data_IF_689084991672
#
_entry.id   IF_689084991672
#
_cell.length_a   1.000
_cell.length_b   1.000
_cell.length_c   1.000
_cell.angle_alpha   90.00
_cell.angle_beta   90.00
_cell.angle_gamma   90.00
#
_symmetry.space_group_name_H-M   'P 1'
#
loop_
_entity.id
_entity.type
_entity.pdbx_description
1 polymer ?
#
# COMPACT_ATOMS: atom_id res chain seq x y z
N UNK A 1 -32.85 9.33 2.42
CA UNK A 1 -32.48 8.99 3.56
C UNK A 1 -32.16 7.18 3.74
N UNK A 2 -33.09 6.38 3.06
CA UNK A 2 -33.50 5.06 3.24
C UNK A 2 -31.99 4.23 2.78
N UNK A 3 -30.63 4.90 2.14
CA UNK A 3 -29.48 4.28 1.51
C UNK A 3 -28.26 4.70 3.01
N UNK A 4 -28.83 4.98 4.04
CA UNK A 4 -27.29 5.68 5.08
C UNK A 4 -27.41 4.60 5.95
N UNK A 5 -26.43 4.26 6.69
CA UNK A 5 -26.41 3.39 8.05
C UNK A 5 -27.07 3.96 9.10
N UNK A 6 -27.96 2.82 9.77
CA UNK A 6 -29.06 3.74 10.67
C UNK A 6 -28.55 4.59 12.07
N UNK A 7 -27.08 4.44 12.33
CA UNK A 7 -26.74 5.21 13.09
C UNK A 7 -26.38 6.99 12.75
N UNK A 8 -26.34 6.82 11.49
CA UNK A 8 -26.30 8.01 10.60
C UNK A 8 -28.14 8.49 10.33
N UNK A 9 -28.62 8.09 10.24
CA UNK A 9 -30.28 7.95 9.45
C UNK A 9 -30.56 9.03 11.07
N UNK A 10 -30.43 8.42 12.27
CA UNK A 10 -30.93 8.51 13.89
C UNK A 10 -30.51 10.22 13.88
N UNK A 11 -28.96 10.51 13.57
CA UNK A 11 -28.60 11.56 14.06
C UNK A 11 -28.93 12.73 12.85
N UNK A 12 -29.25 12.51 11.33
CA UNK A 12 -29.80 13.36 10.42
C UNK A 12 -31.62 13.14 10.75
N UNK A 13 -32.16 13.00 11.66
CA UNK A 13 -33.38 12.84 12.27
C UNK A 13 -33.52 13.50 13.37
N UNK A 14 -32.55 13.65 14.03
CA UNK A 14 -32.55 14.63 15.39
C UNK A 14 -31.87 16.27 15.16
N UNK A 15 -31.40 16.35 13.90
CA UNK A 15 -31.10 17.47 13.44
C UNK A 15 -31.88 18.03 12.60
N UNK A 16 -32.45 19.60 12.85
CA UNK A 16 -33.32 20.02 12.32
C UNK A 16 -33.11 21.30 11.02
N UNK A 17 -31.53 20.82 11.12
CA UNK A 17 -30.62 21.96 9.91
C UNK A 17 -30.92 20.75 8.71
N UNK A 18 -30.85 22.02 7.50
CA UNK A 18 -30.11 21.32 6.11
C UNK A 18 -29.64 20.36 6.29
N UNK A 19 -28.93 19.91 5.10
CA UNK A 19 -27.88 18.75 4.55
C UNK A 19 -26.90 19.73 4.17
N UNK A 20 -26.69 20.79 3.19
CA UNK A 20 -26.34 21.73 2.73
C UNK A 20 -25.56 22.99 4.36
N UNK A 21 -26.30 22.70 5.52
CA UNK A 21 -25.43 23.85 6.80
C UNK A 21 -24.99 22.65 7.27
N UNK A 22 -25.35 21.16 7.38
CA UNK A 22 -23.98 20.36 8.12
C UNK A 22 -22.89 20.08 7.53
N UNK A 23 -22.77 20.69 5.41
CA UNK A 23 -21.62 20.05 4.95
C UNK A 23 -20.82 21.31 5.30
N UNK A 24 -21.60 22.70 5.40
CA UNK A 24 -20.74 23.53 6.01
C UNK A 24 -20.23 23.60 7.18
N UNK A 25 -20.71 23.02 8.41
CA UNK A 25 -19.99 23.07 9.32
C UNK A 25 -18.57 22.42 9.50
N UNK A 26 -18.80 20.70 8.83
CA UNK A 26 -17.84 19.94 8.67
C UNK A 26 -16.61 20.44 7.74
N UNK A 27 -16.77 21.27 7.01
CA UNK A 27 -15.97 22.36 6.17
C UNK A 27 -15.13 23.12 7.25
N UNK A 28 -16.16 23.98 8.24
CA UNK A 28 -15.79 24.91 8.79
C UNK A 28 -14.75 24.60 9.78
N UNK A 29 -15.33 22.86 10.47
CA UNK A 29 -14.07 22.19 11.40
C UNK A 29 -13.26 21.82 10.74
N UNK A 30 -13.05 21.20 9.86
CA UNK A 30 -12.35 20.99 8.63
C UNK A 30 -10.92 22.12 9.19
N UNK A 31 -11.40 23.66 8.65
CA UNK A 31 -10.43 24.48 8.44
C UNK A 31 -10.21 25.41 9.75
N UNK A 32 -10.64 24.89 10.84
CA UNK A 32 -10.46 25.44 12.23
C UNK A 32 -9.18 24.46 12.96
N UNK A 33 -8.89 23.58 12.09
CA UNK A 33 -8.09 22.02 12.37
C UNK A 33 -6.88 22.66 11.18
N UNK A 34 -6.60 23.50 10.48
CA UNK A 34 -5.21 24.02 9.51
C UNK A 34 -4.22 25.03 10.48
N UNK A 35 -3.62 24.50 11.82
CA UNK A 35 -3.12 25.64 12.90
C UNK A 35 -1.71 24.45 12.64
N UNK A 36 -0.97 24.10 10.86
CA UNK A 36 0.04 24.83 11.11
C UNK A 36 0.64 24.24 9.67
N UNK A 37 1.02 25.26 8.69
CA UNK A 37 1.75 25.07 7.48
C UNK A 37 2.73 26.28 7.87
N UNK A 38 3.87 26.38 6.72
CA UNK A 38 4.62 27.44 7.21
C UNK A 38 4.52 28.46 6.25
N UNK A 39 4.81 30.12 6.75
CA UNK A 39 4.91 30.95 5.70
C UNK A 39 5.87 30.75 5.11
N UNK A 40 5.36 31.15 3.56
CA UNK A 40 6.18 31.63 2.53
C UNK A 40 6.37 33.06 1.85
N UNK A 41 7.07 33.43 2.14
CA UNK A 41 8.09 34.80 1.74
C UNK A 41 7.81 35.12 0.25
N UNK A 42 7.22 35.97 0.02
CA UNK A 42 7.49 36.33 -1.65
C UNK A 42 8.38 37.53 -1.99
N UNK A 43 9.36 37.41 -2.26
CA UNK A 43 10.34 38.47 -2.30
C UNK A 43 10.09 39.01 -3.70
N UNK A 44 9.90 40.43 -3.92
CA UNK A 44 9.15 41.69 -4.35
C UNK A 44 10.71 41.96 -5.10
N UNK A 45 11.10 41.67 -6.45
CA UNK A 45 12.27 42.66 -7.08
C UNK A 45 12.22 43.84 -6.93
N UNK A 46 13.73 44.41 -6.54
CA UNK A 46 14.35 45.25 -6.98
C UNK A 46 15.47 45.87 -7.66
N UNK A 47 15.23 46.39 -8.92
CA UNK A 47 16.13 46.05 -9.54
C UNK A 47 17.57 47.30 -9.19
N UNK A 48 19.01 46.49 -9.22
CA UNK A 48 19.98 47.77 -8.71
C UNK A 48 20.85 46.71 -9.31
N UNK A 49 21.71 47.35 -10.19
CA UNK A 49 23.03 46.62 -10.54
C UNK A 49 24.33 45.79 -9.26
N UNK A 50 24.05 44.60 -9.20
CA UNK A 50 24.94 44.16 -7.78
C UNK A 50 26.10 43.12 -8.67
N UNK A 51 27.12 44.07 -9.06
CA UNK A 51 28.37 43.01 -9.88
C UNK A 51 28.79 41.81 -8.65
N UNK A 52 28.20 42.35 -7.45
CA UNK A 52 28.47 41.14 -6.17
C UNK A 52 27.69 40.37 -6.51
N UNK A 53 26.59 40.72 -6.38
CA UNK A 53 25.56 39.57 -6.02
C UNK A 53 25.50 38.66 -7.71
N UNK A 54 26.16 38.65 -8.33
CA UNK A 54 26.13 37.87 -9.57
C UNK A 54 27.54 37.24 -9.43
N UNK A 55 28.17 37.88 -9.03
CA UNK A 55 29.97 36.72 -8.22
C UNK A 55 29.41 35.79 -7.09
N UNK A 56 28.18 36.36 -6.33
CA UNK A 56 27.92 35.15 -5.14
C UNK A 56 26.83 34.29 -5.28
N UNK A 57 25.96 34.71 -6.74
CA UNK A 57 25.02 33.72 -7.27
C UNK A 57 25.92 33.09 -8.04
N UNK A 58 27.02 33.32 -9.05
CA UNK A 58 27.96 32.13 -9.95
C UNK A 58 28.87 31.40 -8.77
N UNK A 59 29.21 31.52 -7.29
CA UNK A 59 29.95 30.71 -6.53
C UNK A 59 29.12 30.09 -6.22
N UNK A 60 27.74 30.47 -5.67
CA UNK A 60 26.80 29.42 -5.18
C UNK A 60 26.51 28.14 -6.26
N UNK A 61 26.01 29.10 -7.48
CA UNK A 61 26.05 28.03 -8.64
C UNK A 61 27.01 26.76 -8.83
N UNK A 62 28.14 27.22 -8.79
CA UNK A 62 29.30 26.65 -8.73
C UNK A 62 29.61 25.48 -7.73
N UNK A 63 28.94 25.90 -6.39
CA UNK A 63 28.83 24.96 -5.10
C UNK A 63 27.86 24.05 -5.42
N UNK A 64 26.73 24.44 -5.73
CA UNK A 64 25.33 23.59 -6.16
C UNK A 64 25.66 22.51 -7.01
N UNK A 65 26.57 22.80 -8.20
CA UNK A 65 26.75 22.15 -9.25
C UNK A 65 28.02 20.60 -9.14
N UNK A 66 28.86 21.27 -7.82
CA UNK A 66 29.70 20.30 -7.45
C UNK A 66 29.28 19.33 -6.12
N UNK A 67 28.04 20.08 -5.21
CA UNK A 67 27.39 19.19 -4.82
C UNK A 67 26.22 18.03 -5.86
N UNK A 68 25.55 18.72 -6.51
CA UNK A 68 24.95 17.52 -7.38
C UNK A 68 25.71 16.73 -7.97
N UNK A 69 26.95 16.67 -8.12
CA UNK A 69 27.54 15.94 -8.81
C UNK A 69 28.94 14.96 -7.97
N UNK A 70 28.57 15.68 -6.75
CA UNK A 70 28.89 14.50 -5.46
C UNK A 70 27.88 13.72 -5.10
N UNK A 71 26.36 14.13 -4.78
CA UNK A 71 25.49 13.44 -4.39
C UNK A 71 24.94 12.86 -5.54
N UNK A 72 25.27 13.01 -7.18
CA UNK A 72 25.23 12.20 -8.68
C UNK A 72 25.95 10.82 -7.71
N UNK A 73 27.51 11.31 -7.54
CA UNK A 73 28.30 9.99 -7.60
C UNK A 73 28.08 9.14 -6.46
N UNK A 74 27.57 9.59 -5.11
CA UNK A 74 27.29 9.02 -3.90
C UNK A 74 25.88 8.29 -4.24
N UNK A 75 25.47 8.44 -5.34
CA UNK A 75 23.86 7.72 -5.80
C UNK A 75 24.07 6.57 -6.39
N UNK A 76 25.44 7.19 -7.45
CA UNK A 76 25.91 6.04 -8.33
C UNK A 76 26.61 5.16 -7.69
N UNK A 77 26.97 5.12 -6.55
CA UNK A 77 28.17 4.57 -5.87
C UNK A 77 27.08 3.22 -4.96
N UNK A 78 25.46 4.11 -4.77
CA UNK A 78 24.93 3.66 -3.67
C UNK A 78 23.76 2.53 -4.81
N UNK A 79 23.74 3.12 -6.22
CA UNK A 79 23.44 2.07 -7.21
C UNK A 79 24.18 0.90 -7.66
N UNK A 80 25.64 1.21 -7.67
CA UNK A 80 26.26 -0.18 -7.63
C UNK A 80 26.68 -0.67 -6.51
N UNK A 81 26.38 -0.26 -5.48
CA UNK A 81 26.05 -1.03 -4.03
C UNK A 81 24.80 -1.95 -3.92
N UNK A 82 23.77 -1.58 -4.88
CA UNK A 82 22.57 -1.97 -4.65
C UNK A 82 22.30 -2.71 -5.63
N UNK A 83 23.08 -2.85 -6.97
CA UNK A 83 23.11 -3.64 -8.06
C UNK A 83 24.10 -5.03 -7.64
N UNK A 84 24.91 -5.00 -6.93
CA UNK A 84 25.79 -5.88 -6.66
C UNK A 84 25.16 -6.82 -5.27
N UNK A 85 24.23 -6.12 -4.65
CA UNK A 85 23.32 -6.42 -3.26
C UNK A 85 22.19 -7.22 -3.81
N UNK A 86 22.03 -6.43 -5.29
CA UNK A 86 20.00 -7.19 -5.56
C UNK A 86 20.73 -8.17 -6.71
N UNK A 87 22.60 -8.59 -7.21
CA UNK A 87 22.86 -10.05 -7.34
C UNK A 87 23.02 -10.86 -6.38
N UNK A 88 22.68 -10.55 -5.00
CA UNK A 88 22.91 -10.86 -3.79
C UNK A 88 20.89 -10.88 -3.20
N UNK A 89 20.21 -10.62 -4.20
CA UNK A 89 18.88 -10.60 -3.70
C UNK A 89 18.69 -11.66 -2.68
N UNK A 90 18.24 -11.51 -1.84
CA UNK A 90 17.93 -11.86 -0.39
C UNK A 90 17.80 -12.97 -0.42
N UNK A 91 18.75 -14.07 -0.27
CA UNK A 91 18.84 -15.19 0.32
C UNK A 91 18.38 -15.13 2.23
N UNK A 92 17.96 -13.88 2.97
CA UNK A 92 17.40 -13.35 4.03
C UNK A 92 16.32 -14.45 4.19
N UNK A 93 16.45 -15.73 3.58
CA UNK A 93 15.73 -16.74 4.57
C UNK A 93 16.71 -17.20 5.38
N UNK A 94 17.75 -16.32 6.45
CA UNK A 94 18.31 -16.69 7.66
C UNK A 94 17.17 -17.23 8.33
N UNK A 95 16.61 -18.24 8.65
CA UNK A 95 15.68 -18.99 9.26
C UNK A 95 17.45 -19.00 9.90
N UNK A 96 18.00 -18.85 11.08
CA UNK A 96 19.06 -18.98 11.88
C UNK A 96 18.41 -20.44 12.48
N UNK A 97 19.53 -21.38 12.11
CA UNK A 97 19.12 -22.56 12.63
C UNK A 97 20.03 -22.36 13.74
N UNK A 98 19.45 -21.65 14.86
CA UNK A 98 19.87 -21.30 16.03
C UNK A 98 18.93 -22.27 16.55
N UNK A 99 19.94 -23.23 18.30
CA UNK A 99 19.63 -24.53 18.20
C UNK A 99 18.76 -24.50 19.20
N UNK A 100 17.43 -24.20 19.12
CA UNK A 100 16.86 -23.75 19.81
C UNK A 100 14.84 -23.97 19.42
N UNK A 101 14.77 -25.00 19.01
CA UNK A 101 13.81 -25.91 19.07
C UNK A 101 13.83 -26.96 17.97
N UNK A 102 13.42 -28.14 18.09
CA UNK A 102 12.96 -29.50 17.07
C UNK A 102 11.99 -28.65 16.63
N UNK A 103 11.72 -28.34 15.17
CA UNK A 103 10.81 -28.41 14.38
C UNK A 103 9.69 -28.50 14.46
N UNK A 104 8.61 -28.29 14.85
CA UNK A 104 7.38 -28.44 15.66
C UNK A 104 6.71 -29.62 14.49
N UNK A 105 6.85 -29.12 13.17
CA UNK A 105 6.41 -29.72 12.48
C UNK A 105 7.70 -30.11 10.93
N UNK A 106 7.63 -31.66 11.10
CA UNK A 106 8.63 -32.13 9.94
C UNK A 106 8.15 -32.73 8.84
N UNK A 107 9.16 -32.31 7.25
CA UNK A 107 9.21 -33.10 6.07
C UNK A 107 8.03 -34.48 6.33
N UNK A 108 8.39 -35.96 7.41
CA UNK A 108 7.62 -36.85 7.65
C UNK A 108 6.61 -36.36 8.09
N UNK A 109 6.32 -35.43 8.77
CA UNK A 109 4.85 -35.33 9.03
C UNK A 109 3.88 -34.53 8.12
N UNK A 110 5.19 -33.46 7.07
CA UNK A 110 3.96 -33.09 5.88
C UNK A 110 3.72 -34.40 4.54
N UNK A 111 4.55 -35.54 5.01
CA UNK A 111 4.12 -36.34 3.84
C UNK A 111 2.89 -37.05 4.15
N UNK A 112 2.63 -37.33 5.66
CA UNK A 112 1.44 -38.11 6.35
C UNK A 112 0.49 -37.54 6.75
N UNK A 113 0.51 -36.17 6.60
CA UNK A 113 -0.50 -35.58 6.92
C UNK A 113 -1.83 -35.37 5.73
N UNK A 114 -2.65 -36.66 5.83
CA UNK A 114 -3.96 -36.79 4.59
C UNK A 114 -4.44 -35.27 4.34
N UNK A 115 -4.57 -34.08 5.17
CA UNK A 115 -5.41 -33.18 5.37
C UNK A 115 -4.84 -32.40 4.88
N UNK A 116 -3.73 -31.68 5.06
CA UNK A 116 -2.64 -31.24 4.26
C UNK A 116 -2.38 -31.38 2.67
N UNK A 117 -2.34 -32.51 2.50
CA UNK A 117 -2.41 -32.85 1.19
C UNK A 117 -3.78 -33.41 0.52
N UNK A 118 -4.85 -33.43 1.04
CA UNK A 118 -6.26 -33.38 0.32
C UNK A 118 -6.63 -31.53 -0.46
N UNK A 119 -6.39 -30.83 1.25
CA UNK A 119 -6.10 -29.35 0.90
C UNK A 119 -5.36 -28.91 -0.22
N UNK A 120 -3.93 -29.27 -0.34
CA UNK A 120 -3.41 -28.84 -1.85
C UNK A 120 -4.16 -29.63 -2.97
N UNK A 121 -4.60 -30.68 -3.09
CA UNK A 121 -5.49 -31.44 -4.18
C UNK A 121 -6.50 -30.04 -4.67
N UNK A 122 -7.32 -29.70 -3.42
CA UNK A 122 -8.26 -28.94 -3.73
C UNK A 122 -7.93 -27.85 -4.15
N UNK A 123 -7.01 -26.86 -4.12
CA UNK A 123 -6.39 -25.86 -4.18
C UNK A 123 -5.86 -25.57 -5.99
N UNK A 124 -5.14 -27.17 -5.99
CA UNK A 124 -5.04 -27.15 -7.61
C UNK A 124 -6.19 -27.52 -8.94
N UNK A 125 -6.84 -28.07 -8.13
CA UNK A 125 -8.62 -29.03 -8.83
C UNK A 125 -9.16 -27.55 -9.39
N UNK A 126 -8.94 -28.15 -11.04
CA UNK A 126 -9.95 -26.93 -11.80
C UNK A 126 -11.68 -26.60 -11.26
N UNK A 127 -11.57 -24.96 -11.32
CA UNK A 127 -12.82 -24.57 -10.75
C UNK A 127 -14.02 -25.34 -11.09
N UNK A 128 -14.13 -25.72 -12.39
CA UNK A 128 -15.28 -26.51 -13.24
C UNK A 128 -15.60 -27.79 -12.16
N UNK A 129 -14.58 -28.11 -11.66
CA UNK A 129 -15.12 -29.72 -10.95
C UNK A 129 -14.94 -28.93 -9.30
N UNK A 130 -14.80 -28.34 -9.00
CA UNK A 130 -15.25 -27.65 -7.69
C UNK A 130 -14.03 -27.18 -6.87
N UNK A 131 -12.84 -27.21 -7.73
CA UNK A 131 -11.36 -26.56 -6.82
C UNK A 131 -11.06 -25.39 -7.06
N UNK A 132 -10.05 -24.91 -6.56
CA UNK A 132 -9.44 -23.61 -6.65
C UNK A 132 -9.07 -23.21 -8.34
N UNK A 133 -8.26 -24.21 -8.77
CA UNK A 133 -7.71 -23.92 -10.22
C UNK A 133 -6.49 -23.42 -10.09
N UNK A 134 -5.63 -23.09 -8.73
CA UNK A 134 -4.31 -22.21 -8.66
C UNK A 134 -3.38 -23.33 -9.12
N UNK A 135 -2.79 -22.42 -10.35
CA UNK A 135 -1.54 -22.80 -10.37
C UNK A 135 -0.38 -22.65 -10.23
N UNK A 136 0.60 -23.36 -10.34
CA UNK A 136 2.33 -23.04 -9.88
C UNK A 136 2.21 -23.37 -8.28
N UNK A 137 1.54 -24.29 -7.67
CA UNK A 137 1.23 -24.58 -6.12
C UNK A 137 2.77 -25.50 -6.27
N UNK A 138 3.55 -25.19 -5.56
CA UNK A 138 4.27 -26.64 -5.10
C UNK A 138 4.00 -27.86 -4.85
N UNK A 139 5.12 -28.97 -5.40
CA UNK A 139 4.31 -30.37 -5.26
C UNK A 139 4.09 -30.93 -6.17
N UNK A 140 4.19 -30.39 -7.61
CA UNK A 140 3.01 -30.38 -8.50
C UNK A 140 3.89 -31.82 -9.28
N UNK A 141 5.00 -31.72 -9.12
CA UNK A 141 5.66 -33.34 -9.50
C UNK A 141 5.48 -34.25 -8.95
N UNK A 142 5.04 -34.59 -7.97
CA UNK A 142 4.81 -35.46 -6.51
C UNK A 142 3.12 -35.35 -6.88
N UNK A 143 2.80 -34.63 -7.30
CA UNK A 143 0.83 -34.34 -6.96
C UNK A 143 0.73 -33.84 -5.52
N UNK A 144 1.62 -33.93 -4.86
CA UNK A 144 1.79 -34.15 -3.04
C UNK A 144 3.18 -33.06 -2.56
N UNK A 145 2.39 -32.37 -1.34
CA UNK A 145 3.82 -31.50 -0.43
C UNK A 145 4.10 -32.62 -0.11
N UNK A 146 6.06 -32.54 -0.06
CA UNK A 146 7.32 -33.49 0.21
C UNK A 146 7.99 -32.72 1.09
N UNK A 147 7.70 -31.78 1.45
CA UNK A 147 8.60 -30.94 2.32
C UNK A 147 8.31 -29.38 3.07
N UNK A 148 8.89 -29.40 4.28
CA UNK A 148 8.13 -27.97 4.89
C UNK A 148 8.22 -26.71 4.31
N UNK A 149 8.87 -26.37 3.23
CA UNK A 149 9.48 -25.61 2.42
C UNK A 149 8.22 -25.39 1.50
N UNK A 150 7.62 -26.63 0.93
CA UNK A 150 6.46 -26.28 -0.18
C UNK A 150 5.46 -25.86 0.43
N UNK A 151 5.07 -26.12 1.66
CA UNK A 151 4.06 -25.58 2.58
C UNK A 151 4.44 -24.46 3.06
N UNK A 152 5.41 -24.09 3.32
CA UNK A 152 5.83 -22.65 4.17
C UNK A 152 5.30 -21.47 2.44
N UNK A 153 5.87 -21.80 1.20
CA UNK A 153 5.41 -21.60 0.17
C UNK A 153 4.53 -20.94 -0.15
N UNK A 154 3.57 -22.01 -0.20
CA UNK A 154 2.11 -22.25 0.03
C UNK A 154 1.42 -21.10 0.90
N UNK A 155 1.44 -21.31 2.03
CA UNK A 155 0.84 -20.43 2.85
C UNK A 155 1.55 -19.17 3.06
N UNK A 156 3.00 -18.87 2.58
CA UNK A 156 3.18 -17.43 3.10
C UNK A 156 2.93 -16.42 1.33
N UNK A 157 2.93 -17.61 0.30
CA UNK A 157 2.06 -16.71 -0.70
C UNK A 157 0.36 -16.20 -0.44
N UNK A 158 -0.41 -17.21 0.16
CA UNK A 158 -1.90 -16.87 0.44
C UNK A 158 -2.06 -15.65 1.18
N UNK A 159 -1.46 -15.98 2.67
CA UNK A 159 -1.21 -14.62 3.49
C UNK A 159 -0.83 -13.36 2.76
N UNK A 160 -0.10 -13.30 2.04
CA UNK A 160 0.94 -12.05 1.88
C UNK A 160 -0.53 -11.95 0.63
N UNK A 161 -0.87 -12.62 -0.11
CA UNK A 161 -2.07 -12.12 -0.96
C UNK A 161 -2.97 -11.20 -0.87
N UNK A 162 -3.67 -12.05 0.50
CA UNK A 162 -4.85 -11.88 1.05
C UNK A 162 -4.82 -10.70 2.26
N UNK A 163 -3.74 -10.53 2.46
CA UNK A 163 -3.19 -9.16 3.28
C UNK A 163 -2.45 -8.32 2.36
N UNK A 164 -0.99 -8.06 2.33
CA UNK A 164 -0.10 -7.80 2.00
C UNK A 164 -0.62 -6.82 0.46
N UNK A 165 -0.90 -7.81 -0.63
CA UNK A 165 -1.67 -7.86 -2.24
C UNK A 165 -2.68 -6.78 -1.77
N UNK A 166 -3.70 -7.57 -1.28
CA UNK A 166 -4.51 -6.38 -1.12
C UNK A 166 -4.60 -4.69 -0.81
N UNK A 167 -3.67 -4.82 0.54
CA UNK A 167 -3.86 -3.56 1.14
C UNK A 167 -2.97 -2.39 0.03
N UNK A 168 -1.96 -3.13 -0.80
CA UNK A 168 -1.39 -2.44 -1.61
C UNK A 168 -1.74 -2.38 -3.17
N UNK A 169 -2.71 -2.65 -3.05
CA UNK A 169 -4.20 -2.75 -4.75
C UNK A 169 -5.07 -2.09 -4.14
N UNK A 170 -5.67 -1.83 -2.94
CA UNK A 170 -6.60 -1.17 -2.47
C UNK A 170 -6.43 -0.14 -1.64
N UNK A 171 -6.04 0.14 -0.52
CA UNK A 171 -5.87 1.63 0.35
C UNK A 171 -5.49 3.00 -0.96
N UNK A 172 -4.78 2.96 -1.65
CA UNK A 172 -4.71 3.87 -2.08
C UNK A 172 -5.69 4.35 -3.37
N UNK A 173 -7.01 3.67 -3.49
CA UNK A 173 -7.81 3.62 -4.53
C UNK A 173 -8.42 5.31 -4.41
N UNK A 174 -8.66 6.04 -3.21
CA UNK A 174 -9.23 7.02 -2.96
C UNK A 174 -8.14 7.98 -3.64
N UNK A 175 -6.59 7.98 -3.17
CA UNK A 175 -6.39 8.67 -3.40
C UNK A 175 -5.65 8.95 -4.99
N UNK A 176 -5.51 7.92 -5.61
CA UNK A 176 -5.30 7.77 -7.08
C UNK A 176 -6.99 8.15 -7.60
N UNK A 177 -7.90 7.76 -7.78
CA UNK A 177 -9.04 7.95 -8.33
C UNK A 177 -9.97 9.03 -7.79
N UNK A 178 -9.90 9.52 -7.31
CA UNK A 178 -10.34 10.96 -6.68
C UNK A 178 -10.43 11.82 -7.41
N UNK A 179 -9.47 11.85 -7.78
CA UNK A 179 -8.66 12.86 -9.17
C UNK A 179 -8.77 12.26 -10.32
N UNK A 180 -9.73 12.12 -11.60
CA UNK A 180 -9.61 11.11 -12.49
C UNK A 180 -8.87 11.71 -13.71
N UNK A 181 -8.27 13.38 -13.82
CA UNK A 181 -7.38 13.08 -14.71
C UNK A 181 -6.17 12.71 -14.29
N UNK A 182 -5.82 12.68 -13.42
CA UNK A 182 -4.96 11.50 -12.84
C UNK A 182 -4.95 10.36 -13.38
N UNK A 183 -5.95 9.74 -12.82
CA UNK A 183 -5.84 8.30 -12.94
C UNK A 183 -7.89 7.95 -13.74
N UNK A 184 -7.74 7.79 -14.72
CA UNK A 184 -9.05 7.79 -15.41
C UNK A 184 -9.88 6.46 -15.25
N UNK A 185 -11.02 5.70 -14.19
CA UNK A 185 -11.31 4.52 -14.23
C UNK A 185 -12.24 4.14 -15.53
N UNK A 186 -12.83 5.35 -16.16
CA UNK A 186 -13.34 5.41 -17.08
C UNK A 186 -13.15 6.75 -18.42
N UNK A 187 -12.78 6.42 -19.31
CA UNK A 187 -13.01 7.34 -20.64
C UNK A 187 -14.24 7.20 -21.48
N UNK A 188 -14.63 8.67 -21.82
CA UNK A 188 -15.76 8.48 -22.75
C UNK A 188 -14.92 8.53 -24.57
N UNK A 189 -15.55 8.03 -25.62
CA UNK A 189 -15.34 8.54 -26.56
C UNK A 189 -14.17 7.59 -27.57
N UNK A 190 -13.78 7.68 -28.49
CA UNK A 190 -12.82 7.04 -28.69
C UNK A 190 -11.80 7.51 -29.18
N UNK A 191 -10.11 6.70 -28.49
CA UNK A 191 -8.88 7.48 -28.44
C UNK A 191 -8.38 8.19 -29.55
N UNK A 192 -7.88 9.14 -30.07
CA UNK A 192 -7.73 10.36 -31.04
C UNK A 192 -7.14 9.62 -31.65
N UNK A 193 -6.70 9.71 -33.10
CA UNK A 193 -6.45 8.86 -34.39
C UNK A 193 -4.85 9.31 -34.87
N UNK A 194 -4.80 10.87 -34.71
CA UNK A 194 -3.88 11.77 -35.40
C UNK A 194 -3.16 11.74 -34.44
N UNK A 195 -2.39 13.60 -34.55
CA UNK A 195 -1.61 14.27 -33.47
C UNK A 195 -2.76 15.49 -33.66
N UNK A 196 -3.56 15.92 -34.29
CA UNK A 196 -3.84 17.03 -33.84
C UNK A 196 -4.01 17.53 -32.61
N UNK A 197 -3.81 18.96 -32.33
CA UNK A 197 -3.96 19.47 -31.18
C UNK A 197 -5.47 19.12 -30.52
N UNK A 198 -5.96 18.83 -29.46
CA UNK A 198 -7.05 18.60 -29.10
C UNK A 198 -7.37 19.61 -27.44
N UNK A 199 -8.28 20.62 -27.97
CA UNK A 199 -8.70 22.09 -26.91
C UNK A 199 -9.25 21.20 -25.50
N UNK A 200 -9.11 21.63 -24.58
CA UNK A 200 -9.44 21.35 -23.02
C UNK A 200 -10.73 20.80 -23.31
N UNK A 201 -12.03 21.21 -23.70
CA UNK A 201 -13.02 20.88 -23.75
C UNK A 201 -13.14 19.58 -24.67
N UNK A 202 -12.33 19.18 -25.49
CA UNK A 202 -12.09 17.81 -25.77
C UNK A 202 -11.85 16.85 -24.62
N UNK A 203 -10.41 17.25 -23.91
CA UNK A 203 -10.36 16.33 -22.86
C UNK A 203 -11.50 16.57 -21.57
N UNK A 204 -12.13 17.55 -21.36
CA UNK A 204 -13.32 17.38 -20.20
C UNK A 204 -14.13 16.67 -20.89
N UNK A 205 -14.68 16.84 -22.19
CA UNK A 205 -15.91 15.75 -22.66
C UNK A 205 -15.48 14.21 -22.75
N UNK A 206 -14.10 14.14 -22.54
CA UNK A 206 -13.56 12.11 -22.05
C UNK A 206 -13.41 11.96 -20.70
N UNK A 207 -13.14 12.42 -19.73
CA UNK A 207 -13.35 12.63 -18.61
C UNK A 207 -14.43 12.32 -17.80
N UNK A 208 -14.61 11.51 -16.64
CA UNK A 208 -16.11 11.69 -15.49
C UNK A 208 -16.77 13.38 -15.28
N UNK A 209 -17.76 13.16 -15.71
CA UNK A 209 -18.45 14.62 -15.48
C UNK A 209 -18.61 14.39 -13.99
N UNK A 210 -18.96 15.30 -13.62
CA UNK A 210 -19.34 15.97 -12.06
C UNK A 210 -19.99 15.08 -11.12
N UNK A 211 -20.86 14.20 -11.52
CA UNK A 211 -21.66 13.19 -11.05
C UNK A 211 -21.03 12.11 -10.36
N UNK A 212 -20.78 11.49 -12.27
CA UNK A 212 -19.97 10.38 -11.59
C UNK A 212 -18.88 10.67 -11.56
N UNK A 213 -17.84 11.62 -11.40
CA UNK A 213 -16.55 12.02 -10.21
C UNK A 213 -17.06 11.40 -8.82
N UNK A 214 -18.13 12.39 -7.82
CA UNK A 214 -18.53 11.86 -6.85
C UNK A 214 -18.84 10.77 -6.72
N UNK A 215 -19.40 9.97 -7.77
CA UNK A 215 -19.83 8.87 -7.71
C UNK A 215 -18.36 7.83 -6.89
N UNK A 216 -17.36 8.03 -8.02
CA UNK A 216 -16.03 7.32 -8.12
C UNK A 216 -15.32 7.71 -6.90
N UNK A 217 -15.29 9.33 -6.39
CA UNK A 217 -14.83 9.52 -4.83
C UNK A 217 -15.22 8.43 -3.87
N UNK A 218 -16.52 8.68 -3.41
CA UNK A 218 -17.88 7.97 -2.66
C UNK A 218 -17.07 6.20 -2.44
N UNK A 219 -17.23 5.77 -3.57
CA UNK A 219 -17.03 4.01 -3.92
C UNK A 219 -15.25 4.31 -3.39
N UNK A 220 -14.56 4.88 -4.08
CA UNK A 220 -13.19 4.69 -3.70
C UNK A 220 -12.76 5.20 -2.25
N UNK A 221 -13.05 5.99 -2.15
CA UNK A 221 -13.35 6.34 -0.32
C UNK A 221 -13.51 5.20 0.68
N UNK A 222 -14.74 4.47 0.21
CA UNK A 222 -15.46 3.41 0.91
C UNK A 222 -14.50 2.56 1.14
N UNK A 223 -13.81 1.72 -0.19
CA UNK A 223 -12.74 0.86 -0.14
C UNK A 223 -11.74 0.79 0.14
N UNK A 224 -10.98 1.79 0.21
CA UNK A 224 -10.20 2.40 0.83
C UNK A 224 -10.05 2.26 2.48
N UNK A 225 -10.98 2.10 3.06
CA UNK A 225 -11.27 1.94 4.30
C UNK A 225 -10.71 0.74 4.68
N UNK A 226 -10.06 1.32 6.09
CA UNK A 226 -9.13 0.17 7.30
C UNK A 226 -10.14 -0.06 8.37
N UNK A 227 -10.85 -1.14 8.10
CA UNK A 227 -11.69 -1.12 9.32
C UNK A 227 -11.68 -2.52 10.42
N UNK A 228 -10.77 -3.23 10.04
CA UNK A 228 -10.22 -4.39 10.53
C UNK A 228 -8.94 -4.15 11.18
N UNK A 229 -8.55 -5.55 12.43
CA UNK A 229 -7.33 -5.31 12.81
C UNK A 229 -6.46 -5.79 11.66
N UNK A 230 -5.04 -4.86 12.51
CA UNK A 230 -3.58 -5.30 12.08
C UNK A 230 -3.45 -6.60 11.97
N UNK A 231 -2.18 -6.58 10.75
CA UNK A 231 -1.54 -8.21 10.49
C UNK A 231 -1.05 -8.58 11.62
N UNK A 232 -1.59 -9.40 12.21
CA UNK A 232 -0.63 -10.56 13.30
C UNK A 232 -1.53 -9.95 14.51
N UNK A 233 -2.40 -8.90 14.61
CA UNK A 233 -3.77 -8.81 15.61
C UNK A 233 -4.50 -9.27 15.45
N UNK A 234 -4.76 -10.75 15.59
CA UNK A 234 -5.90 -11.82 15.96
C UNK A 234 -6.82 -11.67 16.54
N UNK A 235 -8.49 -11.46 16.15
CA UNK A 235 -9.44 -11.08 16.76
C UNK A 235 -9.92 -12.19 17.75
N UNK A 236 -9.09 -13.52 17.28
CA UNK A 236 -9.65 -14.73 18.57
C UNK A 236 -8.21 -15.09 18.22
N UNK A 237 -8.38 -16.20 19.38
CA UNK A 237 -7.00 -17.05 19.67
C UNK A 237 -7.22 -18.64 19.48
N UNK A 238 -6.52 -18.26 18.42
CA UNK A 238 -6.24 -20.05 17.52
C UNK A 238 -5.00 -20.72 18.04
N UNK A 239 -4.01 -20.24 18.47
CA UNK A 239 -2.70 -20.63 18.88
C UNK A 239 -2.98 -20.80 20.35
N UNK A 240 -2.51 -22.05 20.98
CA UNK A 240 -2.40 -22.34 22.04
C UNK A 240 -0.71 -23.39 22.44
N UNK A 241 -0.49 -23.73 21.51
CA UNK A 241 0.74 -24.37 21.49
C UNK A 241 2.17 -23.02 21.90
N UNK A 242 3.14 -23.79 23.22
CA UNK A 242 3.79 -22.84 23.01
C UNK A 242 4.86 -22.15 21.87
N UNK A 243 5.07 -22.73 21.33
CA UNK A 243 5.81 -22.87 19.94
C UNK A 243 5.46 -21.69 18.87
N UNK A 244 4.36 -22.38 18.56
CA UNK A 244 3.27 -20.97 17.82
C UNK A 244 2.65 -19.83 18.54
N UNK A 245 2.66 -19.72 19.89
CA UNK A 245 2.40 -18.27 20.44
C UNK A 245 3.68 -18.01 20.59
N UNK A 246 4.84 -18.08 20.89
CA UNK A 246 6.21 -17.50 20.59
C UNK A 246 6.63 -17.25 19.24
N UNK A 247 6.14 -17.95 18.15
CA UNK A 247 6.21 -17.46 16.94
C UNK A 247 5.52 -16.34 16.57
N UNK A 248 4.52 -16.52 16.93
CA UNK A 248 3.20 -15.24 16.69
C UNK A 248 3.66 -13.77 17.28
N UNK A 249 4.41 -13.96 18.58
CA UNK A 249 5.16 -12.60 18.78
C UNK A 249 6.08 -11.84 18.57
N UNK A 250 6.89 -13.24 17.93
CA UNK A 250 8.06 -13.08 17.15
C UNK A 250 7.53 -12.44 16.06
N UNK A 251 6.81 -13.01 15.12
CA UNK A 251 6.28 -11.91 13.69
C UNK A 251 5.68 -10.81 14.54
N UNK A 252 5.32 -10.55 15.44
CA UNK A 252 4.26 -9.09 15.98
C UNK A 252 5.93 -8.33 15.92
N UNK A 253 6.69 -8.37 16.86
CA UNK A 253 7.86 -7.53 17.29
C UNK A 253 8.70 -7.06 15.40
N UNK A 254 8.85 -7.98 14.72
CA UNK A 254 9.60 -7.92 13.22
C UNK A 254 8.37 -6.97 12.37
N UNK A 255 7.11 -6.96 12.60
CA UNK A 255 6.33 -6.22 11.71
C UNK A 255 6.25 -4.91 12.65
N UNK A 256 6.44 -4.62 13.91
CA UNK A 256 6.57 -3.46 14.79
C UNK A 256 8.20 -2.81 14.24
N UNK A 257 9.08 -3.40 14.13
CA UNK A 257 10.13 -3.41 13.52
C UNK A 257 9.95 -2.43 11.94
N UNK A 258 9.11 -3.08 11.56
CA UNK A 258 9.29 -2.58 9.81
C UNK A 258 8.71 -1.80 9.90
N UNK A 259 7.20 -1.54 10.22
CA UNK A 259 6.45 -0.15 10.36
C UNK A 259 7.39 1.34 11.75
N UNK A 260 8.24 1.08 12.23
CA UNK A 260 9.43 2.19 12.91
C UNK A 260 10.27 2.44 11.30
N UNK A 261 10.32 1.38 10.69
CA UNK A 261 11.66 2.00 9.67
C UNK A 261 11.00 2.55 8.38
N UNK A 262 9.34 2.16 8.11
CA UNK A 262 8.62 2.52 6.92
C UNK A 262 8.35 4.09 7.41
N UNK A 263 7.96 4.25 8.78
CA UNK A 263 7.32 5.93 9.63
C UNK A 263 9.11 6.31 9.36
N UNK A 264 9.91 6.14 9.78
CA UNK A 264 11.03 6.87 9.51
C UNK A 264 11.51 7.56 7.73
N UNK A 265 11.32 6.41 7.29
CA UNK A 265 11.89 6.73 5.93
C UNK A 265 10.69 7.57 5.41
N UNK A 266 9.27 7.51 5.39
CA UNK A 266 7.98 8.14 5.29
C UNK A 266 8.34 10.13 5.31
N UNK A 267 9.24 10.10 6.90
CA UNK A 267 9.50 11.49 7.28
C UNK A 267 10.47 12.63 6.39
N UNK A 268 10.81 11.66 5.34
CA UNK A 268 11.87 12.61 4.07
C UNK A 268 11.23 12.16 3.03
N UNK A 269 10.63 11.98 2.72
CA UNK A 269 9.53 11.72 1.42
C UNK A 269 8.27 13.43 1.44
N UNK A 270 8.28 13.41 0.33
CA UNK A 270 7.25 14.66 0.11
C UNK A 270 5.59 14.14 -0.15
N UNK A 271 5.62 12.67 -0.59
CA UNK A 271 4.59 11.85 -0.73
C UNK A 271 4.58 10.49 0.07
N UNK A 272 4.55 10.51 1.20
CA UNK A 272 5.02 9.17 2.07
C UNK A 272 3.99 8.10 1.31
N UNK A 273 4.61 7.04 1.30
CA UNK A 273 3.97 6.08 1.37
C UNK A 273 3.97 4.68 2.12
N UNK A 274 2.33 4.74 2.89
CA UNK A 274 2.09 4.05 4.23
C UNK A 274 1.05 2.88 3.64
N UNK A 275 1.06 2.37 2.49
CA UNK A 275 -0.18 1.27 2.00
C UNK A 275 0.48 0.20 2.91
N UNK A 276 1.72 0.31 2.59
CA UNK A 276 1.95 -1.42 3.34
C UNK A 276 2.92 -1.12 4.93
N UNK A 277 2.11 -0.35 5.70
CA UNK A 277 2.62 0.12 7.25
C UNK A 277 2.09 -1.52 7.64
N UNK A 278 3.07 -2.40 8.34
CA UNK A 278 1.66 -3.57 9.25
C UNK A 278 1.10 -3.06 10.08
N UNK A 279 0.88 -1.54 10.66
CA UNK A 279 0.06 -1.15 11.12
C UNK A 279 -1.34 -1.00 10.95
N UNK A 280 -1.51 -0.88 9.32
CA UNK A 280 -2.74 -0.58 8.64
C UNK A 280 -3.02 -1.49 7.79
N UNK A 281 -2.05 -2.62 7.57
CA UNK A 281 -2.92 -3.90 6.93
C UNK A 281 -3.24 -4.86 7.13
N UNK A 282 -4.92 -5.34 6.96
CA UNK A 282 -5.66 -6.37 7.80
C UNK A 282 -5.30 -7.21 7.76
N UNK A 283 -5.69 -8.36 8.62
CA UNK A 283 -5.87 -9.95 8.12
C UNK A 283 -6.02 -10.51 7.32
N UNK A 284 -7.18 -9.86 6.27
CA UNK A 284 -7.55 -10.52 5.45
C UNK A 284 -8.24 -9.20 4.88
N UNK A 285 -9.01 -9.78 3.14
CA UNK A 285 -9.88 -9.31 2.59
C UNK A 285 -11.17 -8.87 3.16
N UNK A 286 -11.56 -7.39 3.47
CA UNK A 286 -12.46 -7.38 4.42
C UNK A 286 -13.64 -6.79 4.11
N UNK A 287 -13.39 -5.85 3.25
CA UNK A 287 -14.17 -4.54 2.38
C UNK A 287 -14.02 -4.78 0.69
#
# INVERSE_FOLDING_TARGET
MQRLPVNVQAILSASTDSLSQLAHLADKVWQINEISKPIVYSASHSENSNTEGLSIVSSLAQKIEALTTQVNRLSRERNRQNVTNSRKRSRSRTFNNDNRNPAYYTDEKVVNDYELQQWRAELVKDRKLGGCGLLGVPGEKNSRFTDTEEVVDTMTSIISTCSLGHAAANFQQYDDYAFPPNYPGILYGEPPKDKCELADNDILNRIPNKETTLDIMVITKLLSTRATKSLGDFESQFMFHPACVQAAQEFREELAQISRHIKLRNRCQAFPYEWLDPEYIPNAISI
#
